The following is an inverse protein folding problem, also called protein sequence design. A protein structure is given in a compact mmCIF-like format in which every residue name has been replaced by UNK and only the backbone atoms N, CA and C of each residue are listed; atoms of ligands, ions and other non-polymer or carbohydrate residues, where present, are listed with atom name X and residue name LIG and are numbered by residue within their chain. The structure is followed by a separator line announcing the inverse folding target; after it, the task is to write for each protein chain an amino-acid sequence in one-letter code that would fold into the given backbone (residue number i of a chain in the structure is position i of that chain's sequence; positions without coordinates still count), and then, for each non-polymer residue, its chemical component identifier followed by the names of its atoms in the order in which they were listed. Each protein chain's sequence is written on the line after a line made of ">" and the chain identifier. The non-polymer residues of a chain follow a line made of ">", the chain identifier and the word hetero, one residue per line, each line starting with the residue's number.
data_IF_437672787815
#
_entry.id   IF_437672787815
#
_cell.length_a   1.000
_cell.length_b   1.000
_cell.length_c   1.000
_cell.angle_alpha   90.00
_cell.angle_beta   90.00
_cell.angle_gamma   90.00
#
_symmetry.space_group_name_H-M   'P 1'
#
loop_
_entity.id
_entity.type
_entity.pdbx_description
1 polymer ?
#
# COMPACT_ATOMS: atom_id res chain seq x y z
N UNK A 1 29.27 1.06 -0.61
CA UNK A 1 29.47 0.89 -1.59
C UNK A 1 28.41 1.39 -2.71
N UNK A 2 28.02 2.49 -3.35
CA UNK A 2 26.64 2.31 -4.67
C UNK A 2 26.57 0.73 -5.11
N UNK A 3 26.19 -0.44 -4.87
CA UNK A 3 25.89 -1.54 -5.54
C UNK A 3 25.59 -0.99 -7.31
N UNK A 4 26.48 -1.31 -8.06
CA UNK A 4 26.07 -1.30 -9.64
C UNK A 4 25.13 -2.00 -9.96
N UNK A 5 24.34 -2.57 -9.97
CA UNK A 5 23.39 -3.37 -9.89
C UNK A 5 21.65 -2.99 -9.20
N UNK A 6 21.62 -1.49 -8.88
CA UNK A 6 21.06 -0.99 -8.48
C UNK A 6 19.23 -1.07 -8.66
N UNK A 7 17.99 -1.04 -8.80
CA UNK A 7 16.63 -1.09 -9.35
C UNK A 7 16.68 0.34 -9.68
N UNK A 8 16.46 1.12 -10.92
CA UNK A 8 16.15 2.13 -11.35
C UNK A 8 15.52 2.84 -10.05
N UNK A 9 16.11 4.48 -9.66
CA UNK A 9 16.27 5.26 -9.06
C UNK A 9 15.69 6.51 -9.79
N UNK A 10 14.13 7.01 -9.09
CA UNK A 10 13.65 8.22 -9.52
C UNK A 10 13.56 8.90 -8.60
N UNK A 11 13.84 10.27 -8.29
CA UNK A 11 13.99 10.94 -7.62
C UNK A 11 12.98 12.24 -7.69
N UNK A 12 12.22 12.64 -6.37
CA UNK A 12 11.40 13.30 -6.34
C UNK A 12 11.05 14.60 -4.88
N UNK A 13 11.11 15.71 -5.47
CA UNK A 13 11.02 17.08 -4.13
C UNK A 13 10.51 16.33 -2.93
N UNK A 14 11.04 16.47 -1.57
CA UNK A 14 10.48 16.27 -0.31
C UNK A 14 8.96 16.50 -0.17
N UNK A 15 8.50 17.65 -0.63
CA UNK A 15 7.25 18.10 -0.60
C UNK A 15 6.28 17.29 -1.33
N UNK A 16 6.91 16.26 -2.61
CA UNK A 16 5.63 15.94 -2.84
C UNK A 16 5.72 14.08 -2.55
N UNK A 17 6.30 13.90 -1.29
CA UNK A 17 6.34 12.64 -0.73
C UNK A 17 4.81 13.44 0.47
N UNK A 18 3.68 11.86 -0.05
CA UNK A 18 2.52 11.92 1.27
C UNK A 18 3.03 12.27 2.85
N UNK A 19 2.39 13.48 3.30
CA UNK A 19 2.28 12.98 4.82
C UNK A 19 2.06 11.79 5.68
N UNK A 20 2.73 11.63 6.62
CA UNK A 20 2.59 10.71 7.23
C UNK A 20 0.83 11.05 8.40
N UNK A 21 1.06 11.89 8.49
CA UNK A 21 -0.04 12.41 9.58
C UNK A 21 -1.22 11.88 8.98
N UNK A 22 -1.79 11.79 8.67
CA UNK A 22 -3.30 11.11 8.32
C UNK A 22 -3.50 9.20 8.82
N UNK A 23 -2.10 8.79 8.75
CA UNK A 23 -2.00 7.59 9.56
C UNK A 23 -2.36 7.60 10.93
N UNK A 24 -1.95 8.73 11.76
CA UNK A 24 -2.37 8.81 13.54
C UNK A 24 -4.03 9.17 13.38
N UNK A 25 -4.38 9.79 12.72
CA UNK A 25 -5.44 9.51 12.87
C UNK A 25 -6.32 8.39 12.98
N UNK A 26 -5.91 7.15 12.26
CA UNK A 26 -6.61 6.01 12.37
C UNK A 26 -6.00 5.98 14.02
N UNK A 27 -5.52 6.33 14.74
CA UNK A 27 -5.01 5.79 15.88
C UNK A 27 -5.17 6.48 16.90
N UNK A 28 -5.67 7.71 16.61
CA UNK A 28 -6.26 8.73 17.96
C UNK A 28 -6.97 9.84 17.09
N UNK A 29 -7.89 10.09 17.99
CA UNK A 29 -9.09 11.29 17.99
C UNK A 29 -8.34 12.68 18.41
N UNK A 30 -7.31 12.41 18.70
CA UNK A 30 -6.19 13.98 18.82
C UNK A 30 -4.49 13.37 18.97
N UNK A 31 -4.32 13.21 17.73
CA UNK A 31 -2.47 12.96 17.52
C UNK A 31 -2.10 13.79 17.80
N UNK A 32 -2.23 15.14 17.86
CA UNK A 32 -1.45 16.32 18.20
C UNK A 32 -0.64 16.51 19.51
N UNK A 33 -1.87 15.68 20.37
CA UNK A 33 -1.16 15.43 22.38
C UNK A 33 -0.21 14.54 22.29
N UNK A 34 -1.25 13.33 21.59
CA UNK A 34 -0.62 11.67 21.97
C UNK A 34 0.29 11.52 20.89
N UNK A 35 0.37 11.64 19.80
CA UNK A 35 2.01 11.14 19.07
C UNK A 35 3.05 11.69 19.91
N UNK A 36 3.26 12.87 20.32
CA UNK A 36 4.56 13.39 21.13
C UNK A 36 4.97 12.12 22.18
N UNK A 37 3.74 11.73 22.55
CA UNK A 37 4.28 11.11 24.16
C UNK A 37 3.97 9.50 23.52
N UNK A 38 3.80 8.76 22.40
CA UNK A 38 4.19 7.95 21.78
C UNK A 38 5.17 7.61 21.53
N UNK A 39 6.00 8.48 20.78
CA UNK A 39 7.57 9.00 20.39
C UNK A 39 8.41 8.46 21.33
N UNK A 40 7.77 8.98 22.61
CA UNK A 40 8.20 9.03 23.99
C UNK A 40 8.49 7.59 24.52
N UNK A 41 7.50 7.25 24.58
CA UNK A 41 7.38 5.47 24.45
C UNK A 41 8.04 4.33 23.91
N UNK A 42 8.24 5.03 22.40
CA UNK A 42 8.47 3.78 21.96
C UNK A 42 10.33 3.57 22.16
N UNK A 43 10.85 4.65 22.87
CA UNK A 43 12.15 5.10 23.09
C UNK A 43 12.62 3.95 24.54
N UNK A 44 11.14 3.32 25.50
CA UNK A 44 11.37 2.61 26.37
C UNK A 44 12.12 1.23 26.45
N UNK A 45 11.57 0.70 24.78
CA UNK A 45 12.23 -0.76 24.24
C UNK A 45 12.81 -0.16 22.52
N UNK A 46 13.25 0.37 22.21
CA UNK A 46 13.81 0.27 21.21
C UNK A 46 14.50 -0.50 20.81
N UNK A 47 14.34 -0.58 19.24
CA UNK A 47 14.78 -1.50 18.06
C UNK A 47 14.97 -0.68 16.89
N UNK A 48 16.73 -1.11 16.98
CA UNK A 48 17.21 -0.55 15.87
C UNK A 48 17.44 -1.44 14.43
N UNK A 49 16.55 -1.67 13.79
CA UNK A 49 16.28 -2.98 12.36
C UNK A 49 17.52 -2.76 11.83
N UNK A 50 18.41 -4.08 11.68
CA UNK A 50 19.26 -3.90 10.30
C UNK A 50 18.63 -4.17 9.00
N UNK A 51 17.74 -4.27 8.67
CA UNK A 51 17.18 -4.36 7.33
C UNK A 51 17.70 -5.56 6.68
N UNK A 52 18.70 -5.37 5.85
CA UNK A 52 19.53 -6.20 4.96
C UNK A 52 20.51 -6.30 4.88
N UNK A 53 21.20 -5.31 6.00
CA UNK A 53 22.69 -5.65 6.11
C UNK A 53 23.18 -6.73 7.03
N UNK A 54 24.10 -7.54 6.65
CA UNK A 54 24.83 -8.39 7.70
C UNK A 54 25.46 -8.02 8.55
N UNK A 55 25.81 -6.99 8.71
CA UNK A 55 26.26 -6.44 10.09
C UNK A 55 25.82 -4.75 10.68
N UNK A 56 25.98 -4.25 11.89
CA UNK A 56 25.74 -3.14 11.99
C UNK A 56 26.47 -1.91 11.56
N UNK A 57 27.91 -2.33 11.65
CA UNK A 57 29.09 -1.59 10.91
C UNK A 57 28.46 -0.99 9.27
N UNK A 58 27.31 -2.05 8.55
CA UNK A 58 26.85 -1.85 7.47
C UNK A 58 25.50 -0.76 7.35
N UNK A 59 25.36 -1.06 8.61
CA UNK A 59 24.40 0.26 8.72
C UNK A 59 24.57 1.85 8.38
N UNK A 60 23.34 2.60 7.71
CA UNK A 60 23.64 4.09 7.50
C UNK A 60 23.88 4.88 8.72
N UNK A 61 25.52 5.33 9.11
CA UNK A 61 25.91 6.40 9.86
C UNK A 61 24.98 7.62 10.04
N UNK A 62 24.62 8.17 8.79
CA UNK A 62 24.15 9.42 9.10
C UNK A 62 22.58 9.20 9.24
N UNK A 63 22.29 8.42 9.65
CA UNK A 63 20.59 7.98 9.85
C UNK A 63 20.16 7.07 11.10
N UNK A 64 19.71 7.14 12.20
CA UNK A 64 19.21 6.13 12.85
C UNK A 64 17.50 5.92 12.19
N UNK A 65 16.97 4.54 12.27
CA UNK A 65 15.79 3.99 12.43
C UNK A 65 15.81 3.22 14.07
N UNK A 66 14.80 4.64 14.90
CA UNK A 66 14.59 3.20 15.71
C UNK A 66 12.79 3.07 15.45
N UNK A 67 12.60 1.54 15.92
CA UNK A 67 11.50 1.45 15.87
C UNK A 67 11.19 0.81 17.34
N UNK A 68 9.93 1.12 17.84
CA UNK A 68 9.37 0.95 19.24
C UNK A 68 7.91 1.15 19.46
N UNK A 69 7.62 0.27 20.86
CA UNK A 69 7.83 -0.23 21.62
C UNK A 69 7.91 -1.75 21.49
N UNK A 70 9.00 -2.42 21.16
CA UNK A 70 9.38 -3.79 21.19
C UNK A 70 8.20 -4.68 21.90
N UNK A 71 7.64 -5.81 20.72
CA UNK A 71 6.56 -6.49 21.43
C UNK A 71 5.22 -6.14 21.31
N UNK A 72 5.07 -4.72 21.05
CA UNK A 72 3.86 -4.64 20.84
C UNK A 72 3.49 -4.81 19.36
N UNK A 73 1.86 -4.93 18.60
CA UNK A 73 1.33 -5.27 17.58
C UNK A 73 1.29 -4.07 16.48
N UNK A 74 1.07 -2.73 17.57
CA UNK A 74 1.69 -1.64 16.73
C UNK A 74 3.18 -0.97 16.93
N UNK A 75 4.00 -0.76 16.35
CA UNK A 75 5.47 0.12 16.89
C UNK A 75 5.40 1.06 15.90
N UNK A 76 6.21 2.55 16.44
CA UNK A 76 6.55 3.71 15.76
C UNK A 76 8.06 3.37 15.12
N UNK A 77 7.97 3.78 14.04
CA UNK A 77 9.15 4.02 13.60
C UNK A 77 9.68 5.95 13.88
N UNK A 78 10.91 6.06 13.77
CA UNK A 78 11.49 7.37 13.91
C UNK A 78 12.85 7.22 13.06
N UNK A 79 12.82 7.71 12.25
CA UNK A 79 13.78 8.52 11.50
C UNK A 79 14.55 9.34 11.57
N UNK A 80 15.81 9.50 12.28
CA UNK A 80 16.38 10.91 13.18
C UNK A 80 17.81 10.80 12.10
N UNK A 81 18.09 11.73 11.72
CA UNK A 81 19.19 12.23 11.11
C UNK A 81 20.34 12.83 12.79
N UNK A 82 21.64 11.83 11.59
CA UNK A 82 22.67 11.78 12.94
C UNK A 82 23.90 12.53 12.41
N UNK A 83 24.47 13.89 13.03
CA UNK A 83 26.03 13.76 12.76
C UNK A 83 27.07 14.23 14.20
N UNK A 84 27.81 13.40 13.03
CA UNK A 84 28.94 13.63 14.34
C UNK A 84 28.32 12.56 15.83
N UNK A 85 27.88 11.30 15.12
CA UNK A 85 27.54 10.18 16.22
C UNK A 85 26.53 11.17 17.10
N UNK A 86 25.80 12.11 17.31
CA UNK A 86 24.46 12.33 18.22
C UNK A 86 23.34 12.65 16.87
N UNK A 87 22.21 12.43 17.65
CA UNK A 87 21.19 12.99 16.94
C UNK A 87 20.63 14.58 16.88
N UNK A 88 20.10 14.54 15.77
CA UNK A 88 20.44 16.26 15.40
C UNK A 88 18.96 16.39 14.93
N UNK A 89 17.97 15.98 14.19
CA UNK A 89 16.89 16.21 13.62
C UNK A 89 15.68 14.69 13.80
N UNK A 90 14.48 14.86 14.04
CA UNK A 90 13.73 13.98 13.20
C UNK A 90 13.63 14.38 12.27
N UNK A 91 13.45 13.33 11.58
CA UNK A 91 12.88 13.26 10.11
C UNK A 91 11.88 13.23 9.69
N UNK A 92 11.33 11.90 10.06
CA UNK A 92 9.87 11.54 10.12
C UNK A 92 9.52 10.66 10.97
N UNK A 93 8.35 10.02 11.36
CA UNK A 93 7.64 9.46 12.31
C UNK A 93 6.83 8.70 11.74
N UNK A 94 6.38 7.08 11.68
CA UNK A 94 5.05 6.78 11.31
C UNK A 94 4.67 5.32 11.85
N UNK A 95 3.33 5.19 12.42
CA UNK A 95 3.35 3.89 12.64
C UNK A 95 3.81 2.70 11.65
N UNK A 96 3.89 1.60 11.63
CA UNK A 96 3.79 0.13 11.34
C UNK A 96 3.23 -1.01 12.24
N UNK A 97 2.71 -2.34 11.77
CA UNK A 97 2.52 -3.18 12.32
C UNK A 97 3.08 -4.74 11.26
N UNK A 98 3.33 -5.46 11.90
CA UNK A 98 3.58 -6.53 11.09
C UNK A 98 2.86 -7.44 10.70
N UNK A 99 3.10 -8.08 9.12
CA UNK A 99 1.92 -8.73 9.00
C UNK A 99 2.31 -9.97 8.65
N UNK A 100 1.41 -11.63 8.81
CA UNK A 100 1.96 -12.22 8.84
C UNK A 100 2.61 -13.19 7.91
N UNK A 101 1.74 -12.28 6.37
CA UNK A 101 1.95 -12.88 4.85
C UNK A 101 2.77 -12.83 4.62
N UNK A 102 3.63 -12.96 3.70
CA UNK A 102 5.31 -12.77 3.12
C UNK A 102 4.80 -13.38 1.78
N UNK A 103 5.56 -12.64 0.96
CA UNK A 103 5.36 -13.04 -0.65
C UNK A 103 7.07 -12.95 -1.43
N UNK A 104 7.37 -13.52 -2.15
CA UNK A 104 8.97 -13.28 -2.94
C UNK A 104 8.05 -11.38 -3.96
N UNK A 105 9.44 -10.68 -3.93
CA UNK A 105 8.99 -10.05 -4.79
C UNK A 105 10.43 -9.53 -5.22
N UNK A 106 10.28 -8.72 -6.90
CA UNK A 106 11.83 -7.78 -7.37
C UNK A 106 11.15 -6.63 -6.78
N UNK A 107 12.48 -6.01 -6.74
CA UNK A 107 12.56 -4.46 -6.81
C UNK A 107 13.09 -4.05 -8.40
N UNK A 108 11.91 -3.57 -8.99
CA UNK A 108 11.66 -3.06 -10.37
C UNK A 108 12.59 -1.44 -10.26
N UNK A 109 11.27 -0.69 -9.35
CA UNK A 109 12.14 0.76 -9.03
C UNK A 109 11.71 1.31 -7.66
N UNK A 110 12.71 1.93 -7.40
CA UNK A 110 12.64 2.90 -6.15
C UNK A 110 12.49 4.37 -6.50
N UNK A 111 11.44 4.77 -5.87
CA UNK A 111 11.11 6.39 -5.87
C UNK A 111 11.39 6.76 -4.81
N UNK A 112 12.31 7.56 -4.26
CA UNK A 112 12.49 8.52 -3.73
C UNK A 112 12.77 9.84 -3.49
N UNK A 113 12.88 10.49 -2.56
CA UNK A 113 12.97 11.67 -2.40
C UNK A 113 14.80 12.51 -1.98
N UNK A 114 14.87 13.79 -2.38
CA UNK A 114 16.34 14.60 -2.27
C UNK A 114 16.67 13.81 -0.48
N UNK A 115 16.29 14.33 0.44
CA UNK A 115 16.56 13.58 1.63
C UNK A 115 17.27 11.74 1.85
N UNK A 116 16.72 11.53 1.27
CA UNK A 116 16.70 9.75 1.04
C UNK A 116 16.34 9.33 1.97
N UNK A 117 15.03 9.81 2.90
CA UNK A 117 14.88 9.08 3.88
C UNK A 117 13.40 7.88 3.88
N UNK A 118 13.14 8.11 2.85
CA UNK A 118 11.63 7.77 2.50
C UNK A 118 11.80 7.08 0.70
N UNK A 119 10.74 5.78 0.68
CA UNK A 119 11.27 5.66 -0.61
C UNK A 119 9.67 4.98 -0.60
N UNK A 120 8.49 4.72 -1.85
CA UNK A 120 7.76 3.97 -2.71
C UNK A 120 8.85 2.90 -3.52
N UNK A 121 8.88 1.95 -3.32
CA UNK A 121 9.19 0.53 -4.39
C UNK A 121 8.00 -0.05 -5.12
N UNK A 122 8.68 0.25 -6.53
CA UNK A 122 7.94 -0.77 -7.10
C UNK A 122 7.93 -1.92 -7.23
N UNK A 123 7.08 -3.16 -6.81
CA UNK A 123 7.40 -4.43 -6.67
C UNK A 123 6.78 -4.71 -7.61
N UNK A 124 7.78 -6.25 -8.52
CA UNK A 124 6.67 -6.94 -9.02
C UNK A 124 6.76 -8.61 -8.46
N UNK A 125 5.30 -9.25 -8.17
CA UNK A 125 5.47 -10.10 -7.35
C UNK A 125 5.34 -11.48 -8.48
N UNK A 126 5.25 -11.16 -9.64
CA UNK A 126 4.72 -12.30 -10.49
C UNK A 126 4.80 -11.23 -11.96
N UNK A 127 4.93 -11.70 -13.11
CA UNK A 127 4.42 -11.32 -14.66
C UNK A 127 3.20 -10.08 -14.76
N UNK A 128 2.18 -10.52 -13.91
CA UNK A 128 0.90 -9.93 -14.14
C UNK A 128 0.87 -9.02 -12.94
N UNK A 129 1.58 -9.00 -11.96
CA UNK A 129 1.11 -8.29 -10.95
C UNK A 129 2.82 -7.52 -9.89
N UNK A 130 1.68 -6.09 -10.17
CA UNK A 130 2.84 -5.21 -9.74
C UNK A 130 2.41 -4.60 -8.72
N UNK A 131 3.00 -4.34 -7.46
CA UNK A 131 2.45 -3.69 -6.34
C UNK A 131 3.53 -2.32 -6.06
N UNK A 132 2.61 -0.85 -5.77
CA UNK A 132 3.59 -0.02 -5.52
C UNK A 132 2.88 0.09 -3.49
N UNK A 133 4.43 0.02 -3.12
CA UNK A 133 4.62 0.09 -1.44
C UNK A 133 5.38 1.06 -0.78
N UNK A 134 4.97 1.28 -0.25
CA UNK A 134 6.01 2.35 1.13
C UNK A 134 7.15 1.34 1.64
N UNK A 135 8.34 1.71 1.34
CA UNK A 135 9.20 1.00 2.41
C UNK A 135 9.57 1.31 3.80
N UNK A 136 9.22 0.87 4.63
CA UNK A 136 9.42 1.14 6.19
C UNK A 136 10.74 1.13 6.62
N UNK A 137 11.69 0.08 5.95
CA UNK A 137 13.13 0.18 6.56
C UNK A 137 13.95 0.95 5.57
N UNK A 138 13.57 1.36 4.29
CA UNK A 138 14.40 2.34 3.30
C UNK A 138 15.55 3.02 3.47
N UNK A 139 15.72 3.65 5.42
CA UNK A 139 17.05 4.08 5.68
C UNK A 139 17.93 3.45 6.08
N UNK A 140 17.21 2.32 6.08
CA UNK A 140 18.66 1.42 6.14
C UNK A 140 19.35 0.39 5.26
N UNK A 141 18.13 0.05 4.43
CA UNK A 141 18.18 -0.73 3.27
C UNK A 141 18.46 -1.03 2.12
N UNK A 142 18.31 1.39 1.95
CA UNK A 142 18.96 1.90 0.54
C UNK A 142 19.80 1.42 -0.28
N UNK A 143 20.90 1.51 0.21
CA UNK A 143 22.24 0.65 -0.02
C UNK A 143 22.38 -0.53 -0.80
N UNK A 144 21.42 -1.68 -0.38
CA UNK A 144 21.73 -3.23 -0.44
C UNK A 144 20.44 -3.45 -1.72
N UNK A 145 19.93 -2.30 -2.09
CA UNK A 145 18.78 -3.29 -3.22
C UNK A 145 19.50 -3.34 -4.05
N UNK A 146 19.41 -4.35 -5.23
CA UNK A 146 19.31 -5.15 -6.08
C UNK A 146 18.66 -5.75 -7.20
N UNK A 147 19.10 -5.33 -8.48
CA UNK A 147 17.31 -5.25 -9.20
C UNK A 147 17.18 -7.18 -9.50
N UNK A 148 18.25 -7.69 -9.37
CA UNK A 148 18.51 -9.23 -10.03
C UNK A 148 18.01 -9.74 -8.92
N UNK A 149 17.84 -9.38 -7.46
CA UNK A 149 17.70 -10.33 -6.20
C UNK A 149 15.96 -10.59 -6.25
N UNK A 150 15.56 -11.57 -5.27
CA UNK A 150 14.74 -11.59 -5.27
C UNK A 150 14.01 -11.19 -3.63
N UNK A 151 13.71 -10.40 -2.99
CA UNK A 151 13.34 -10.61 -1.60
C UNK A 151 12.09 -11.07 -1.50
N UNK A 152 11.75 -11.72 -0.03
CA UNK A 152 10.79 -11.74 0.72
C UNK A 152 10.26 -10.20 2.14
N UNK A 153 9.05 -10.61 1.09
CA UNK A 153 8.45 -8.85 1.92
C UNK A 153 7.40 -9.17 2.46
N UNK A 154 6.74 -8.27 3.17
CA UNK A 154 5.30 -8.00 4.25
C UNK A 154 4.72 -7.30 3.89
N UNK A 155 3.17 -7.32 2.98
CA UNK A 155 2.85 -6.06 3.00
C UNK A 155 1.44 -5.76 3.62
N UNK A 156 1.84 -4.39 4.22
CA UNK A 156 0.47 -3.92 5.46
C UNK A 156 0.11 -2.72 4.65
N UNK A 157 -1.13 -2.72 5.56
CA UNK A 157 -2.39 -1.50 4.50
C UNK A 157 -2.95 -0.64 5.90
N UNK A 158 -3.37 0.23 6.09
CA UNK A 158 -3.86 1.03 6.26
C UNK A 158 -5.67 0.90 5.81
N UNK A 159 -7.16 0.49 6.87
CA UNK A 159 -8.25 0.35 5.75
C UNK A 159 -8.44 2.04 6.07
N UNK A 160 -9.39 3.14 5.59
CA UNK A 160 -9.59 4.32 5.96
C UNK A 160 -11.58 4.06 5.83
N UNK A 161 -11.71 4.81 6.69
CA UNK A 161 -13.68 4.61 6.33
C UNK A 161 -14.36 3.25 6.19
N UNK A 162 -13.66 2.50 6.65
CA UNK A 162 -14.52 0.67 6.73
C UNK A 162 -15.90 1.27 7.59
N UNK A 163 -16.73 0.43 6.69
CA UNK A 163 -17.92 1.18 7.13
C UNK A 163 -18.41 -0.36 7.56
N UNK A 164 -19.51 -0.80 8.33
CA UNK A 164 -19.92 -2.48 8.17
C UNK A 164 -21.22 -2.25 7.38
N UNK A 165 -21.13 -2.71 6.26
CA UNK A 165 -22.42 -2.95 5.38
C UNK A 165 -23.11 -3.39 6.45
N UNK A 166 -24.41 -3.05 5.83
CA UNK A 166 -25.65 -3.84 6.81
C UNK A 166 -26.00 -5.34 6.17
N UNK A 167 -26.79 -6.69 7.42
CA UNK A 167 -26.28 -7.46 6.42
C UNK A 167 -27.61 -7.94 5.01
N UNK A 168 -28.23 -6.55 4.89
CA UNK A 168 -29.38 -6.86 3.93
C UNK A 168 -29.20 -5.75 3.22
N UNK A 169 -28.23 -4.96 3.27
CA UNK A 169 -27.26 -4.53 1.94
C UNK A 169 -27.08 -4.77 0.47
N UNK A 170 -27.99 -4.64 -0.60
CA UNK A 170 -28.30 -5.20 -1.65
C UNK A 170 -27.39 -4.40 -2.55
N UNK A 171 -26.27 -5.39 -3.36
CA UNK A 171 -25.68 -4.16 -4.34
C UNK A 171 -26.84 -4.09 -5.46
N UNK A 172 -27.20 -2.88 -5.33
CA UNK A 172 -28.39 -2.44 -6.43
C UNK A 172 -27.44 -1.74 -7.71
N UNK A 173 -27.23 -2.30 -8.61
CA UNK A 173 -26.90 -2.45 -10.06
C UNK A 173 -28.41 -1.01 -10.50
N UNK A 174 -28.53 0.16 -10.28
CA UNK A 174 -28.59 1.32 -10.68
C UNK A 174 -28.74 1.55 -12.17
N UNK A 175 -27.53 1.77 -12.81
CA UNK A 175 -27.36 2.00 -13.74
C UNK A 175 -27.83 1.74 -14.97
N UNK A 176 -28.59 2.37 -16.25
CA UNK A 176 -28.90 2.32 -17.06
C UNK A 176 -28.73 1.55 -18.35
N UNK A 177 -27.52 1.62 -18.24
CA UNK A 177 -26.71 0.78 -19.10
C UNK A 177 -26.18 -0.61 -18.74
N UNK A 178 -26.05 -0.61 -17.27
CA UNK A 178 -25.67 -2.00 -16.91
C UNK A 178 -26.99 -3.04 -16.75
N UNK A 179 -28.44 -2.34 -16.49
CA UNK A 179 -29.25 -2.78 -16.39
C UNK A 179 -30.41 -3.08 -17.85
N UNK A 180 -30.19 -2.38 -18.63
CA UNK A 180 -30.23 -2.78 -20.42
C UNK A 180 -29.32 -4.06 -20.75
N UNK A 181 -28.00 -4.22 -20.17
CA UNK A 181 -27.17 -5.46 -20.50
C UNK A 181 -27.74 -6.29 -19.93
N UNK A 182 -28.15 -6.67 -18.48
CA UNK A 182 -28.26 -7.86 -17.96
C UNK A 182 -29.60 -8.15 -18.47
N UNK A 183 -30.72 -7.23 -18.24
CA UNK A 183 -31.69 -7.57 -18.94
C UNK A 183 -32.14 -7.97 -20.69
N UNK A 184 -30.91 -7.46 -21.82
CA UNK A 184 -31.25 -7.99 -23.05
C UNK A 184 -30.49 -9.51 -22.84
N UNK A 185 -29.34 -9.66 -22.26
CA UNK A 185 -28.73 -11.07 -21.89
C UNK A 185 -29.83 -12.24 -21.25
N UNK A 186 -30.25 -11.71 -20.54
CA UNK A 186 -31.58 -13.00 -19.84
C UNK A 186 -32.00 -13.22 -20.27
N UNK A 187 -33.05 -12.22 -21.60
CA UNK A 187 -34.18 -12.29 -22.66
C UNK A 187 -33.50 -13.45 -23.67
N UNK A 188 -32.26 -13.30 -24.49
CA UNK A 188 -31.11 -13.29 -25.36
C UNK A 188 -31.05 -14.74 -25.02
N UNK A 189 -30.37 -15.00 -23.30
CA UNK A 189 -30.40 -16.28 -23.16
C UNK A 189 -31.83 -17.42 -23.26
N UNK A 190 -32.77 -16.60 -22.58
CA UNK A 190 -34.38 -17.45 -22.53
C UNK A 190 -34.44 -18.08 -23.57
N UNK A 191 -34.49 -16.85 -24.78
CA UNK A 191 -34.74 -17.78 -26.04
C UNK A 191 -33.76 -18.39 -26.91
N UNK A 192 -32.76 -18.51 -26.22
CA UNK A 192 -31.56 -19.75 -27.24
C UNK A 192 -31.47 -20.75 -26.11
N UNK A 193 -32.23 -20.77 -25.10
CA UNK A 193 -32.28 -22.18 -24.20
C UNK A 193 -31.30 -22.15 -23.20
N UNK A 194 -30.73 -20.91 -22.60
CA UNK A 194 -28.93 -20.70 -22.13
C UNK A 194 -27.98 -21.02 -22.83
N UNK A 195 -28.31 -21.18 -24.17
CA UNK A 195 -26.61 -20.86 -25.43
C UNK A 195 -26.86 -19.69 -25.59
N UNK A 196 -25.74 -19.01 -25.49
CA UNK A 196 -25.02 -17.57 -26.07
C UNK A 196 -25.06 -17.92 -27.19
N UNK A 197 -25.79 -17.01 -28.65
CA UNK A 197 -25.84 -17.43 -29.71
C UNK A 197 -24.26 -16.81 -30.19
N UNK A 198 -24.01 -16.55 -31.43
CA UNK A 198 -22.18 -16.27 -31.90
C UNK A 198 -22.48 -15.09 -31.99
N UNK A 199 -23.57 -14.06 -32.33
CA UNK A 199 -24.24 -12.44 -32.11
C UNK A 199 -24.57 -11.91 -30.72
N UNK A 200 -24.32 -12.48 -29.97
CA UNK A 200 -24.91 -11.98 -28.39
C UNK A 200 -24.56 -10.56 -28.41
N UNK A 201 -23.52 -9.93 -28.93
CA UNK A 201 -23.30 -8.34 -28.49
C UNK A 201 -24.01 -8.11 -29.37
N UNK A 202 -24.33 -7.91 -30.95
CA UNK A 202 -24.95 -7.20 -31.31
C UNK A 202 -26.98 -7.21 -30.90
N UNK A 203 -27.07 -8.40 -30.91
CA UNK A 203 -28.38 -8.54 -30.23
C UNK A 203 -28.86 -7.60 -28.99
N UNK A 204 -27.84 -7.55 -27.70
CA UNK A 204 -27.58 -6.92 -26.78
C UNK A 204 -27.77 -4.94 -26.99
N UNK A 205 -26.89 -5.01 -28.33
CA UNK A 205 -27.04 -3.94 -28.33
C UNK A 205 -28.25 -3.66 -29.04
N UNK A 206 -28.78 -3.99 -29.71
CA UNK A 206 -30.28 -3.58 -30.60
C UNK A 206 -31.41 -3.84 -29.83
N UNK A 207 -31.10 -5.08 -28.18
CA UNK A 207 -32.25 -5.05 -27.49
C UNK A 207 -32.72 -3.50 -27.10
N UNK A 208 -33.98 -3.71 -26.86
CA UNK A 208 -34.95 -2.63 -26.14
C UNK A 208 -35.80 -2.96 -25.00
N UNK A 209 -35.61 -2.27 -23.98
CA UNK A 209 -36.54 -2.18 -22.71
C UNK A 209 -38.37 -2.39 -23.48
N UNK A 210 -38.90 -3.21 -23.32
CA UNK A 210 -40.33 -3.48 -23.56
C UNK A 210 -41.39 -3.21 -22.69
N UNK A 211 -40.88 -3.26 -21.14
CA UNK A 211 -41.67 -2.91 -20.23
C UNK A 211 -41.14 -2.14 -19.29
N UNK A 212 -41.95 -1.35 -18.14
CA UNK A 212 -41.23 -0.49 -17.46
C UNK A 212 -40.16 -1.17 -16.45
N UNK A 213 -40.32 -2.51 -15.85
CA UNK A 213 -40.34 -3.46 -15.01
C UNK A 213 -38.67 -3.38 -15.96
N UNK A 214 -38.55 -3.27 -17.05
CA UNK A 214 -36.91 -3.51 -18.15
C UNK A 214 -35.99 -2.16 -17.51
N UNK A 215 -36.55 -1.20 -16.38
CA UNK A 215 -35.60 -0.09 -16.05
C UNK A 215 -35.46 -0.20 -14.92
N UNK A 216 -36.12 -0.86 -14.10
CA UNK A 216 -36.23 -1.34 -12.78
C UNK A 216 -34.45 -2.15 -12.17
N UNK A 217 -34.22 -1.38 -11.17
CA UNK A 217 -32.70 -1.97 -10.88
C UNK A 217 -32.94 -3.72 -10.45
N UNK A 218 -31.48 -3.65 -10.70
CA UNK A 218 -31.49 -5.46 -10.52
C UNK A 218 -30.59 -5.80 -9.39
N UNK A 219 -31.14 -6.39 -8.77
CA UNK A 219 -30.18 -6.59 -7.34
C UNK A 219 -29.32 -8.17 -7.17
#
# INVERSE_FOLDING_TARGET
>A
MKNQNSPETITIQDQNFGNHAEHWNLLSSNPASEVPHWLGLALDAPIMPMGLCDQEQDMAQDFWLIQGPSGQAISINQIIAVENQKPRALKTAFPSFESPYKYDAKIERIITCDSATQAVLRLSLNKDTVVYAFDNLFSVNRCHYDKNQTYQVQFNAWAYELELVSDDEKIIVDDPASIKHHRALNEILAEHNGIAPENLQELINDWQPKTPEDHEPVT
#
